data_IF_298856858781
#
_entry.id   IF_298856858781
#
_cell.length_a   1.000
_cell.length_b   1.000
_cell.length_c   1.000
_cell.angle_alpha   90.00
_cell.angle_beta   90.00
_cell.angle_gamma   90.00
#
_symmetry.space_group_name_H-M   'P 1'
#
loop_
_entity.id
_entity.type
_entity.pdbx_description
1 polymer ?
#
# COMPACT_ATOMS: atom_id res chain seq x y z
N UNK A 1 -1.35 3.09 -2.58
CA UNK A 1 -1.80 4.39 -1.85
C UNK A 1 -2.38 4.81 -2.73
N UNK A 2 -1.85 5.67 -4.30
CA UNK A 2 -2.83 6.31 -4.93
C UNK A 2 -4.33 5.68 -5.32
N UNK A 3 -4.45 4.51 -5.54
CA UNK A 3 -5.64 4.08 -5.85
C UNK A 3 -6.55 4.14 -5.03
N UNK A 4 -6.38 3.77 -3.73
CA UNK A 4 -7.21 4.04 -2.30
C UNK A 4 -7.85 5.35 -2.51
N UNK A 5 -6.59 5.95 -2.33
CA UNK A 5 -6.94 7.71 -2.32
C UNK A 5 -7.79 7.93 -3.36
N UNK A 6 -7.89 7.39 -4.06
CA UNK A 6 -9.07 7.94 -5.76
C UNK A 6 -10.21 7.16 -5.58
N UNK A 7 -9.93 6.05 -5.00
CA UNK A 7 -11.26 5.11 -5.26
C UNK A 7 -12.31 5.46 -3.48
N UNK A 8 -11.65 6.04 -2.74
CA UNK A 8 -12.44 6.40 -1.69
C UNK A 8 -12.57 8.20 -1.86
N UNK A 9 -12.36 8.65 -2.54
CA UNK A 9 -12.42 10.03 -3.08
C UNK A 9 -11.87 10.72 -2.14
N UNK A 10 -10.54 10.65 -1.40
CA UNK A 10 -9.86 11.38 -0.51
C UNK A 10 -10.32 11.16 1.07
N UNK A 11 -11.50 10.34 1.28
CA UNK A 11 -11.73 9.76 2.50
C UNK A 11 -10.77 8.75 3.78
N UNK A 12 -10.11 8.07 2.72
CA UNK A 12 -9.15 7.59 3.47
C UNK A 12 -7.43 8.00 3.11
N UNK A 13 -6.88 8.52 3.66
CA UNK A 13 -5.28 9.56 3.24
C UNK A 13 -4.70 8.10 3.24
N UNK A 14 -3.55 8.45 2.61
CA UNK A 14 -2.56 7.32 2.11
C UNK A 14 -1.22 8.11 2.25
N UNK A 15 -0.41 7.15 2.54
CA UNK A 15 0.86 7.14 1.54
C UNK A 15 1.93 6.23 1.15
N UNK A 16 3.16 6.11 0.78
CA UNK A 16 3.84 5.09 0.68
C UNK A 16 5.68 5.43 0.82
N UNK A 17 6.27 4.20 1.30
CA UNK A 17 7.54 4.79 1.49
C UNK A 17 8.22 3.73 1.02
N UNK A 18 9.54 3.40 1.03
CA UNK A 18 9.98 2.10 1.23
C UNK A 18 10.03 1.75 2.89
N UNK A 19 10.80 0.57 3.26
CA UNK A 19 10.83 0.22 4.63
C UNK A 19 11.65 1.04 5.23
N UNK A 20 12.36 0.95 4.79
CA UNK A 20 13.41 1.92 5.47
C UNK A 20 14.05 3.22 5.24
N UNK A 21 13.51 3.74 4.48
CA UNK A 21 12.76 5.66 4.19
C UNK A 21 11.87 6.06 5.61
N UNK A 22 10.39 4.97 5.56
CA UNK A 22 9.34 4.86 6.70
C UNK A 22 9.80 5.02 7.79
N UNK A 23 10.74 4.09 8.31
CA UNK A 23 11.64 4.08 9.79
C UNK A 23 11.96 5.23 10.04
N UNK A 24 12.50 6.46 9.20
CA UNK A 24 13.16 7.92 9.59
C UNK A 24 12.42 8.79 9.84
N UNK A 25 11.02 8.69 9.96
CA UNK A 25 9.80 10.06 10.20
C UNK A 25 8.92 9.64 9.95
N UNK A 26 8.22 9.06 8.68
CA UNK A 26 7.58 9.26 8.23
C UNK A 26 6.47 7.78 9.09
N UNK A 27 7.27 7.65 9.47
CA UNK A 27 6.42 5.99 10.42
C UNK A 27 5.73 6.87 11.99
N UNK A 28 5.82 7.93 11.73
CA UNK A 28 5.14 8.78 13.01
C UNK A 28 3.70 9.01 13.11
N UNK A 29 3.18 9.01 11.89
CA UNK A 29 2.09 9.23 11.29
C UNK A 29 0.85 7.42 11.81
N UNK A 30 1.63 6.89 12.41
CA UNK A 30 0.98 5.69 12.71
C UNK A 30 0.03 6.33 14.06
N UNK A 31 -1.00 6.09 14.03
CA UNK A 31 -2.08 6.41 15.09
C UNK A 31 -3.21 5.18 15.11
N UNK A 32 -4.14 4.89 15.94
CA UNK A 32 -5.23 3.72 16.38
C UNK A 32 -5.46 3.42 15.40
N UNK A 33 -6.09 4.34 14.50
CA UNK A 33 -7.25 4.15 13.44
C UNK A 33 -5.85 3.96 11.78
N UNK A 34 -4.58 3.63 11.48
CA UNK A 34 -4.39 3.40 10.66
C UNK A 34 -3.99 2.04 10.26
N UNK A 35 -4.12 1.37 9.41
CA UNK A 35 -3.57 0.44 8.80
C UNK A 35 -2.25 0.63 7.96
N UNK A 36 -0.90 -0.34 8.27
CA UNK A 36 0.20 -0.20 7.76
C UNK A 36 0.07 -1.99 7.07
N UNK A 37 0.33 -1.52 5.61
CA UNK A 37 0.52 -2.61 5.01
C UNK A 37 2.13 -2.63 4.29
N UNK A 38 3.06 -3.56 5.11
CA UNK A 38 4.30 -4.26 3.88
C UNK A 38 4.07 -4.93 3.43
N UNK A 39 5.14 -4.97 2.14
CA UNK A 39 5.32 -5.77 1.14
C UNK A 39 6.60 -6.61 1.71
N UNK A 40 6.67 -7.70 1.75
CA UNK A 40 8.05 -8.35 1.76
C UNK A 40 8.50 -8.87 0.38
N UNK A 41 9.81 -8.51 0.14
CA UNK A 41 11.06 -9.08 -1.37
C UNK A 41 10.93 -10.04 -0.89
N UNK A 42 11.18 -11.03 -1.78
CA UNK A 42 11.92 -12.26 -2.06
C UNK A 42 13.19 -12.44 -1.83
N UNK A 43 13.76 -11.12 -1.89
CA UNK A 43 15.36 -11.20 -1.89
C UNK A 43 15.69 -11.15 -0.39
N UNK A 44 16.34 -12.06 0.30
CA UNK A 44 16.53 -12.47 1.78
C UNK A 44 17.34 -11.52 2.36
N UNK A 45 18.41 -10.87 1.97
CA UNK A 45 19.07 -10.01 2.35
C UNK A 45 17.54 -8.36 2.60
N UNK A 46 17.39 -8.36 1.71
CA UNK A 46 16.04 -7.04 1.79
C UNK A 46 15.17 -7.90 2.76
N UNK A 47 14.54 -8.78 2.78
CA UNK A 47 13.52 -9.16 3.64
C UNK A 47 13.42 -8.94 4.95
N UNK A 48 15.28 -9.06 5.66
CA UNK A 48 15.65 -9.01 6.88
C UNK A 48 15.56 -7.52 7.58
N UNK A 49 15.45 -6.46 6.64
CA UNK A 49 15.52 -5.18 6.93
C UNK A 49 14.23 -4.84 7.25
N UNK A 50 13.33 -5.26 5.99
CA UNK A 50 11.64 -5.20 6.16
C UNK A 50 11.13 -5.70 7.24
N UNK A 51 11.19 -7.31 7.61
CA UNK A 51 11.22 -7.91 8.74
C UNK A 51 11.96 -6.85 9.97
N UNK A 52 12.49 -6.12 10.28
CA UNK A 52 12.82 -6.00 11.44
C UNK A 52 11.82 -4.35 11.35
N UNK A 53 11.49 -3.56 10.63
CA UNK A 53 10.80 -2.96 10.69
C UNK A 53 9.38 -3.10 11.01
N UNK A 54 8.76 -4.42 10.55
CA UNK A 54 7.53 -4.75 10.75
C UNK A 54 7.23 -5.19 12.40
N UNK A 55 8.53 -6.04 12.77
CA UNK A 55 9.02 -6.47 14.35
C UNK A 55 8.87 -5.05 14.91
N UNK A 56 9.31 -4.17 14.70
CA UNK A 56 9.43 -2.60 15.58
C UNK A 56 8.28 -1.79 15.46
N UNK A 57 7.00 -1.90 14.37
CA UNK A 57 5.96 -1.56 14.32
C UNK A 57 5.40 -2.41 15.31
N UNK A 58 4.77 -4.00 15.20
CA UNK A 58 4.08 -4.59 16.18
C UNK A 58 4.80 -4.13 17.44
N UNK A 59 5.85 -4.12 18.18
CA UNK A 59 6.62 -3.57 19.55
C UNK A 59 5.88 -2.17 19.85
N UNK A 60 5.98 -1.72 18.96
CA UNK A 60 5.08 -0.07 19.15
C UNK A 60 3.75 0.34 18.92
N UNK A 61 3.06 -0.79 18.70
CA UNK A 61 1.49 -0.77 18.63
C UNK A 61 0.57 0.00 19.22
N UNK A 62 -0.02 0.97 18.67
CA UNK A 62 -0.72 2.43 19.57
C UNK A 62 -2.18 1.68 19.02
N UNK A 63 -2.57 0.60 18.97
CA UNK A 63 -3.73 0.31 18.54
C UNK A 63 -4.12 0.05 17.04
N UNK A 64 -3.00 0.49 15.86
CA UNK A 64 -3.27 0.14 15.05
C UNK A 64 -2.75 -1.71 14.14
N UNK A 65 -3.25 -1.04 12.73
CA UNK A 65 -3.16 -2.77 12.63
C UNK A 65 -1.78 -2.75 11.50
N UNK A 66 -1.78 -4.37 11.46
CA UNK A 66 -0.22 -4.42 10.13
C UNK A 66 -0.63 -5.33 9.29
N UNK A 67 -0.70 -5.42 8.09
CA UNK A 67 -1.02 -6.19 7.07
C UNK A 67 0.31 -6.30 6.79
N UNK A 68 0.68 -7.79 6.38
CA UNK A 68 2.17 -8.09 5.65
C UNK A 68 1.47 -9.44 4.65
N UNK A 69 2.29 -8.94 3.15
CA UNK A 69 2.20 -9.44 2.15
C UNK A 69 3.00 -9.90 1.94
N UNK A 70 3.16 -11.18 1.80
CA UNK A 70 4.53 -11.71 1.16
C UNK A 70 4.38 -13.65 0.32
N UNK A 71 5.62 -13.74 -0.20
CA UNK A 71 5.41 -15.45 -1.39
C UNK A 71 6.05 -16.24 -0.42
N UNK A 72 6.99 -15.90 0.29
CA UNK A 72 8.18 -17.59 0.91
C UNK A 72 7.32 -16.73 2.06
N UNK A 73 7.35 -18.59 2.76
CA UNK A 73 7.35 -18.64 3.94
C UNK A 73 8.22 -17.76 4.86
N UNK A 74 7.77 -17.47 6.26
CA UNK A 74 8.19 -16.18 7.09
C UNK A 74 7.56 -16.58 8.53
N UNK A 75 9.00 -17.57 8.91
CA UNK A 75 8.80 -18.03 10.14
C UNK A 75 8.45 -16.74 11.32
N UNK A 76 7.38 -16.60 11.67
CA UNK A 76 6.59 -15.78 13.13
C UNK A 76 5.91 -14.57 12.34
N UNK A 77 5.68 -14.78 11.26
CA UNK A 77 4.59 -13.52 10.85
C UNK A 77 3.71 -13.35 11.46
N UNK A 78 2.60 -14.06 11.93
CA UNK A 78 1.68 -14.61 12.71
C UNK A 78 1.69 -14.14 13.80
N UNK A 79 2.74 -13.70 14.51
CA UNK A 79 2.89 -13.05 16.14
C UNK A 79 2.98 -11.64 16.03
N UNK A 80 3.19 -10.97 14.61
CA UNK A 80 4.04 -9.78 14.05
C UNK A 80 2.39 -8.94 13.51
N UNK A 81 2.05 -9.67 12.86
CA UNK A 81 0.94 -9.22 11.88
C UNK A 81 -0.35 -9.27 12.36
N UNK A 82 -1.09 -8.38 12.06
CA UNK A 82 -3.15 -8.59 12.21
C UNK A 82 -3.64 -9.79 11.03
N UNK A 83 -2.44 -9.32 10.01
CA UNK A 83 -3.49 -9.66 8.76
C UNK A 83 -1.83 -10.17 7.92
N UNK A 84 -1.57 -11.40 8.19
CA UNK A 84 -0.44 -12.09 7.22
C UNK A 84 -1.19 -12.62 6.01
N UNK A 85 -0.88 -12.21 4.87
CA UNK A 85 -1.34 -12.40 3.81
C UNK A 85 -0.28 -13.15 2.56
N UNK A 86 -0.48 -14.53 2.68
CA UNK A 86 1.06 -15.10 1.55
C UNK A 86 -0.04 -15.52 0.31
N UNK A 87 0.99 -14.86 -0.72
CA UNK A 87 0.43 -14.71 -1.90
C UNK A 87 1.73 -16.18 -2.72
N UNK A 88 1.35 -16.96 -3.07
CA UNK A 88 2.48 -18.31 -3.46
C UNK A 88 1.93 -18.23 -4.96
N UNK A 89 3.18 -17.54 -5.30
CA UNK A 89 3.19 -17.57 -7.06
C UNK A 89 4.36 -17.96 -7.67
N UNK A 90 4.75 -19.39 -6.94
CA UNK A 90 5.53 -19.90 -7.06
C UNK A 90 7.38 -19.70 -6.54
N UNK A 91 8.39 -20.54 -6.85
CA UNK A 91 9.32 -20.42 -6.18
C UNK A 91 10.31 -19.76 -7.06
N UNK A 92 10.81 -18.34 -6.45
CA UNK A 92 11.95 -18.40 -7.08
C UNK A 92 11.48 -16.75 -7.71
N UNK A 93 10.72 -15.89 -8.17
CA UNK A 93 10.33 -14.61 -8.78
C UNK A 93 11.26 -13.27 -8.52
N UNK A 94 11.63 -12.88 -9.33
CA UNK A 94 11.91 -11.59 -9.72
C UNK A 94 10.77 -10.67 -9.03
N UNK A 95 11.65 -9.71 -7.76
CA UNK A 95 10.53 -8.68 -7.25
C UNK A 95 9.84 -8.05 -8.11
N UNK A 96 10.41 -7.46 -9.40
CA UNK A 96 9.41 -6.56 -10.29
C UNK A 96 8.69 -7.45 -10.73
N UNK A 97 8.30 -9.01 -10.87
CA UNK A 97 7.49 -9.76 -11.22
C UNK A 97 6.76 -9.97 -9.97
N UNK A 98 6.77 -10.28 -9.27
CA UNK A 98 6.14 -10.13 -7.73
C UNK A 98 5.38 -9.27 -7.31
N UNK A 99 5.49 -7.25 -7.60
CA UNK A 99 4.95 -6.64 -7.66
C UNK A 99 3.60 -6.29 -8.55
N UNK A 100 3.50 -7.52 -9.29
CA UNK A 100 2.67 -7.85 -10.52
C UNK A 100 1.38 -8.00 -9.13
N UNK A 101 1.70 -9.33 -8.93
CA UNK A 101 0.63 -9.91 -7.40
C UNK A 101 0.49 -9.20 -6.76
N UNK A 102 1.56 -8.84 -5.77
CA UNK A 102 0.82 -7.70 -5.00
C UNK A 102 0.26 -6.47 -4.98
N UNK A 103 0.35 -5.99 -6.74
CA UNK A 103 -0.72 -4.63 -6.84
C UNK A 103 -2.21 -5.76 -6.84
N UNK A 104 -2.48 -6.98 -7.31
CA UNK A 104 -3.65 -7.55 -7.17
C UNK A 104 -4.47 -7.35 -5.62
N UNK A 105 -3.96 -7.66 -4.31
CA UNK A 105 -3.83 -7.02 -3.30
C UNK A 105 -4.10 -5.54 -2.98
N UNK A 106 -3.54 -4.68 -3.33
CA UNK A 106 -3.63 -3.72 -3.30
C UNK A 106 -4.82 -2.76 -4.31
N UNK A 107 -4.99 -3.08 -4.74
CA UNK A 107 -6.02 -2.84 -5.64
C UNK A 107 -7.80 -3.57 -5.24
N UNK A 108 -7.46 -4.53 -4.79
CA UNK A 108 -8.39 -4.94 -4.07
C UNK A 108 -9.09 -4.65 -2.98
N UNK A 109 -8.15 -4.12 -1.52
CA UNK A 109 -8.49 -3.81 -0.70
C UNK A 109 -8.82 -1.88 -1.18
N UNK A 110 -8.51 -1.58 -2.24
CA UNK A 110 -9.00 -0.05 -2.36
C UNK A 110 -10.01 -0.20 -3.06
N UNK A 111 -10.61 -1.08 -4.08
CA UNK A 111 -12.17 -1.63 -4.22
C UNK A 111 -13.16 -1.88 -3.38
N UNK A 112 -12.38 -2.85 -1.91
CA UNK A 112 -13.31 -3.27 -0.85
C UNK A 112 -14.04 -1.94 -0.02
N UNK A 113 -12.77 -1.05 0.07
CA UNK A 113 -12.86 -0.02 1.08
C UNK A 113 -13.90 1.29 0.56
N UNK A 114 -13.04 1.52 -0.99
CA UNK A 114 -14.55 2.47 -1.79
C UNK A 114 -16.11 1.60 -1.46
N UNK A 115 -16.68 0.25 -1.67
CA UNK A 115 -17.36 -0.05 -1.84
C UNK A 115 -18.01 -0.16 0.25
N UNK A 116 -17.63 -0.32 1.08
CA UNK A 116 -17.40 -0.43 2.51
C UNK A 116 -18.12 1.54 2.38
N UNK A 117 -17.52 2.51 1.47
CA UNK A 117 -17.92 3.76 2.15
C UNK A 117 -18.94 3.91 1.24
N UNK A 118 -19.70 2.85 0.71
CA UNK A 118 -20.94 3.39 -0.02
C UNK A 118 -20.57 4.53 -1.56
N UNK A 119 -19.37 4.53 -2.03
CA UNK A 119 -18.81 4.98 -3.36
C UNK A 119 -18.95 3.95 -4.17
N UNK A 120 -19.23 4.34 -5.00
CA UNK A 120 -18.97 3.93 -6.35
C UNK A 120 -17.90 3.41 -6.93
N UNK A 121 -17.02 2.54 -7.46
CA UNK A 121 -15.69 2.55 -8.38
C UNK A 121 -15.26 3.13 -9.24
N UNK A 122 -16.68 2.78 -9.62
CA UNK A 122 -16.12 3.69 -11.79
C UNK A 122 -16.44 4.94 -11.42
N UNK A 123 -16.93 5.80 -10.39
CA UNK A 123 -17.06 7.13 -10.28
C UNK A 123 -17.28 7.41 -9.06
N UNK A 124 -15.63 7.86 -8.46
CA UNK A 124 -15.55 8.37 -6.92
C UNK A 124 -15.98 9.24 -6.49
N UNK A 125 -15.87 10.32 -7.96
CA UNK A 125 -16.13 11.59 -7.42
C UNK A 125 -17.34 12.18 -8.18
N UNK A 126 -18.68 11.78 -8.16
CA UNK A 126 -19.41 12.59 -8.73
C UNK A 126 -19.95 14.06 -8.85
N UNK A 127 -18.75 14.51 -8.07
CA UNK A 127 -18.72 16.09 -8.00
C UNK A 127 -18.02 16.32 -9.52
N UNK A 128 -17.06 16.00 -9.88
CA UNK A 128 -16.26 16.47 -11.16
C UNK A 128 -14.70 16.57 -11.30
N UNK A 129 -14.27 17.56 -9.88
CA UNK A 129 -13.19 17.41 -9.18
C UNK A 129 -11.98 16.58 -9.97
N UNK A 130 -12.19 15.39 -9.66
CA UNK A 130 -11.45 14.63 -10.26
C UNK A 130 -12.26 13.47 -11.05
N UNK A 131 -11.72 13.61 -12.09
CA UNK A 131 -12.04 12.93 -13.83
C UNK A 131 -11.01 11.74 -13.52
N UNK A 132 -11.50 10.66 -14.43
CA UNK A 132 -10.77 9.44 -15.43
C UNK A 132 -9.61 10.02 -16.17
N UNK A 133 -10.19 11.32 -17.26
CA UNK A 133 -9.65 11.58 -18.14
C UNK A 133 -9.66 13.57 -17.50
N UNK A 134 -8.48 13.82 -17.29
CA UNK A 134 -7.91 15.21 -17.25
C UNK A 134 -8.61 16.07 -17.40
N UNK A 135 -9.57 16.87 -17.33
CA UNK A 135 -10.19 17.90 -17.93
C UNK A 135 -9.89 19.03 -17.80
N UNK A 136 -10.06 20.30 -18.59
CA UNK A 136 -9.52 22.07 -18.72
C UNK A 136 -8.12 21.88 -18.40
N UNK A 137 -7.10 21.02 -19.38
CA UNK A 137 -5.89 21.07 -19.76
C UNK A 137 -5.42 22.59 -20.47
N UNK A 138 -4.51 23.57 -20.65
CA UNK A 138 -4.09 24.06 -21.51
C UNK A 138 -3.06 23.74 -21.77
N UNK A 139 -2.89 23.40 -23.11
CA UNK A 139 -1.76 23.36 -23.79
C UNK A 139 -0.53 24.31 -24.15
N UNK A 140 0.13 24.47 -23.72
CA UNK A 140 1.08 25.37 -24.51
C UNK A 140 1.88 24.95 -24.97
N UNK A 141 2.45 25.77 -26.71
CA UNK A 141 3.55 25.72 -27.39
C UNK A 141 4.31 25.21 -26.77
N UNK A 142 5.52 24.23 -27.01
CA UNK A 142 6.73 24.02 -26.88
C UNK A 142 8.19 24.98 -27.87
N UNK A 143 8.33 25.82 -27.45
CA UNK A 143 9.10 26.75 -27.80
C UNK A 143 11.13 26.48 -27.42
N UNK A 144 11.27 25.59 -27.83
CA UNK A 144 13.25 25.25 -28.24
C UNK A 144 13.42 27.02 -28.00
N UNK A 145 13.96 27.72 -27.07
CA UNK A 145 15.22 28.79 -27.19
C UNK A 145 16.77 28.18 -27.38
#
# INVERSE_FOLDING_TARGET
ALKTLELTAGKVATMYDSELGFRHGPKSIINDSTLTVAYLSDDAYRRRYELDLVKEMAHQRKGNKIAVVYNHDCEGIEELADYPIQIKVGADMENVLLGLDFILFAQTIALMKSLSLGITPDNPCPTGEVNRVVKGVTLYPYTLK
#
